data_IF_010578031167
#
_entry.id   IF_010578031167
#
_cell.length_a   1.000
_cell.length_b   1.000
_cell.length_c   1.000
_cell.angle_alpha   90.00
_cell.angle_beta   90.00
_cell.angle_gamma   90.00
#
_symmetry.space_group_name_H-M   'P 1'
#
loop_
_entity.id
_entity.type
_entity.pdbx_description
1 polymer ?
#
# COMPACT_ATOMS: atom_id res chain seq x y z
N UNK A 1 -26.48 -39.47 17.73
CA UNK A 1 -25.37 -37.79 17.94
C UNK A 1 -25.95 -36.86 16.76
N UNK A 2 -26.39 -35.84 17.44
CA UNK A 2 -26.73 -34.95 16.40
C UNK A 2 -25.35 -34.28 16.21
N UNK A 3 -24.50 -34.70 15.15
CA UNK A 3 -23.26 -33.61 14.84
C UNK A 3 -23.65 -32.63 13.74
N UNK A 4 -23.83 -31.34 14.96
CA UNK A 4 -23.98 -29.85 14.03
C UNK A 4 -22.72 -29.62 13.56
N UNK A 5 -22.22 -29.71 11.87
CA UNK A 5 -21.69 -28.43 11.51
C UNK A 5 -22.03 -27.28 11.36
N UNK A 6 -21.64 -26.66 12.11
CA UNK A 6 -22.00 -24.94 12.22
C UNK A 6 -21.74 -24.33 11.16
N UNK A 7 -21.00 -24.90 10.16
CA UNK A 7 -20.75 -23.97 8.91
C UNK A 7 -19.69 -23.30 8.53
N UNK A 8 -19.71 -22.92 7.40
CA UNK A 8 -18.07 -21.98 7.37
C UNK A 8 -18.43 -20.58 7.46
N UNK A 9 -17.42 -20.46 8.79
CA UNK A 9 -17.46 -18.95 8.95
C UNK A 9 -17.19 -17.43 7.67
N UNK A 10 -17.40 -16.18 8.17
CA UNK A 10 -16.99 -15.35 7.10
C UNK A 10 -15.80 -15.20 7.24
N UNK A 11 -15.08 -15.65 6.08
CA UNK A 11 -13.69 -15.31 5.76
C UNK A 11 -12.74 -16.14 5.95
N UNK A 12 -12.75 -17.10 5.83
CA UNK A 12 -12.43 -18.54 6.16
C UNK A 12 -11.40 -18.68 4.40
N UNK A 13 -10.15 -19.11 4.44
CA UNK A 13 -9.14 -19.24 3.24
C UNK A 13 -9.40 -21.04 2.91
N UNK A 14 -9.67 -21.12 1.80
CA UNK A 14 -9.21 -22.65 1.20
C UNK A 14 -8.60 -23.76 1.97
N UNK A 15 -7.18 -22.99 2.94
CA UNK A 15 -6.43 -24.00 3.67
C UNK A 15 -7.09 -23.81 4.98
N UNK A 16 -7.93 -23.29 5.69
CA UNK A 16 -8.83 -23.40 6.70
C UNK A 16 -9.79 -24.19 6.56
N UNK A 17 -10.64 -24.04 5.51
CA UNK A 17 -11.48 -25.13 5.06
C UNK A 17 -11.33 -26.25 5.54
N UNK A 18 -9.91 -26.87 4.98
CA UNK A 18 -9.33 -27.73 5.01
C UNK A 18 -9.52 -28.54 6.06
N UNK A 19 -7.89 -27.39 6.66
CA UNK A 19 -7.85 -27.91 8.06
C UNK A 19 -8.56 -27.93 9.00
N UNK A 20 -9.93 -27.22 9.04
CA UNK A 20 -11.27 -27.76 9.72
C UNK A 20 -12.04 -29.47 9.92
N UNK A 21 -11.91 -29.83 8.08
CA UNK A 21 -12.09 -30.76 7.43
C UNK A 21 -11.01 -32.27 8.32
N UNK A 22 -9.61 -31.74 8.44
CA UNK A 22 -8.57 -32.44 9.02
C UNK A 22 -8.78 -32.67 10.57
N UNK A 23 -9.47 -31.51 10.84
CA UNK A 23 -9.27 -31.48 12.68
C UNK A 23 -10.90 -31.83 12.96
N UNK A 24 -11.69 -32.26 12.07
CA UNK A 24 -12.88 -33.15 12.29
C UNK A 24 -12.83 -34.53 12.13
N UNK A 25 -11.74 -34.93 11.40
CA UNK A 25 -11.39 -36.33 11.39
C UNK A 25 -10.81 -36.64 12.06
N UNK A 26 -9.55 -36.11 12.85
CA UNK A 26 -8.86 -36.12 14.12
C UNK A 26 -9.66 -36.39 15.13
N UNK A 27 -10.44 -35.27 15.36
CA UNK A 27 -11.11 -35.37 16.46
C UNK A 27 -12.47 -36.46 17.27
N UNK A 28 -12.90 -36.69 15.68
CA UNK A 28 -13.83 -37.88 15.86
C UNK A 28 -13.70 -39.36 15.57
N UNK A 29 -12.08 -39.38 15.48
CA UNK A 29 -11.15 -40.65 15.24
C UNK A 29 -11.41 -41.71 13.72
N UNK A 30 -10.55 -42.42 13.75
CA UNK A 30 -10.71 -43.24 12.77
C UNK A 30 -11.30 -44.10 12.45
N UNK A 31 -12.33 -44.36 11.86
CA UNK A 31 -13.98 -44.84 11.73
C UNK A 31 -13.73 -46.09 11.29
N UNK A 32 -12.46 -47.13 11.83
CA UNK A 32 -12.03 -48.35 11.44
C UNK A 32 -12.84 -49.95 12.67
N UNK A 33 -13.88 -48.53 13.89
CA UNK A 33 -14.29 -49.18 14.74
C UNK A 33 -16.11 -49.55 14.09
N UNK A 34 -15.95 -48.34 13.42
CA UNK A 34 -17.88 -48.58 13.23
C UNK A 34 -17.95 -49.24 11.32
N UNK A 35 -18.71 -49.76 11.24
CA UNK A 35 -19.13 -50.13 9.89
C UNK A 35 -19.54 -48.92 8.85
N UNK A 36 -18.80 -47.61 8.99
CA UNK A 36 -18.79 -46.45 8.25
C UNK A 36 -18.13 -45.81 7.32
N UNK A 37 -18.73 -45.29 6.23
CA UNK A 37 -18.10 -44.85 4.81
C UNK A 37 -17.68 -43.66 5.49
N UNK A 38 -16.19 -43.74 5.12
CA UNK A 38 -15.55 -42.66 4.84
C UNK A 38 -15.97 -41.21 4.18
N UNK A 39 -16.34 -40.42 5.70
CA UNK A 39 -16.86 -39.19 5.17
C UNK A 39 -16.84 -38.21 4.06
N UNK A 40 -17.61 -37.87 3.18
CA UNK A 40 -17.34 -37.28 2.10
C UNK A 40 -18.35 -35.93 2.26
N UNK A 41 -18.15 -34.60 1.18
CA UNK A 41 -18.85 -33.58 0.97
C UNK A 41 -19.15 -33.36 -0.32
N UNK A 42 -20.49 -33.73 -0.47
CA UNK A 42 -21.36 -33.57 -1.80
C UNK A 42 -21.57 -32.24 -2.23
N UNK A 43 -21.28 -31.97 -3.65
CA UNK A 43 -21.52 -30.67 -4.13
C UNK A 43 -20.49 -29.85 -3.91
N UNK A 44 -19.06 -30.26 -3.62
CA UNK A 44 -17.84 -29.42 -3.85
C UNK A 44 -17.10 -29.49 -5.18
N UNK A 45 -16.92 -28.74 -6.03
CA UNK A 45 -15.80 -28.74 -7.13
C UNK A 45 -14.78 -28.99 -7.04
N UNK A 46 -13.92 -29.92 -7.64
CA UNK A 46 -12.31 -30.25 -7.76
C UNK A 46 -11.89 -28.33 -8.12
N UNK A 47 -12.41 -27.26 -8.67
CA UNK A 47 -12.03 -26.12 -8.31
C UNK A 47 -12.76 -25.19 -8.06
N UNK A 48 -12.87 -24.76 -7.00
CA UNK A 48 -13.98 -23.46 -6.36
C UNK A 48 -13.93 -22.06 -7.89
N UNK A 49 -14.68 -21.61 -8.29
CA UNK A 49 -15.07 -20.30 -8.82
C UNK A 49 -16.13 -19.74 -8.26
N UNK A 50 -16.38 -18.32 -8.15
CA UNK A 50 -17.35 -17.58 -8.01
C UNK A 50 -18.46 -17.95 -8.36
N UNK A 51 -19.28 -18.22 -7.56
CA UNK A 51 -21.25 -18.55 -7.16
C UNK A 51 -21.18 -19.48 -6.09
N UNK A 52 -22.35 -19.68 -5.68
CA UNK A 52 -22.83 -20.44 -4.84
C UNK A 52 -23.04 -21.57 -4.74
N UNK A 53 -22.72 -22.60 -3.66
CA UNK A 53 -22.27 -23.98 -3.60
C UNK A 53 -23.53 -24.40 -2.60
N UNK A 54 -24.01 -25.83 -2.68
CA UNK A 54 -25.33 -26.33 -1.76
C UNK A 54 -23.84 -27.66 -1.32
N UNK A 55 -23.17 -27.90 -0.20
CA UNK A 55 -22.60 -28.74 0.19
C UNK A 55 -23.38 -29.40 1.22
N UNK A 56 -23.30 -30.77 1.07
CA UNK A 56 -23.90 -31.86 2.03
C UNK A 56 -22.76 -32.75 2.29
N UNK A 57 -22.72 -32.62 3.37
CA UNK A 57 -22.31 -33.91 4.32
C UNK A 57 -22.65 -35.17 4.25
N UNK A 58 -21.87 -36.22 3.82
CA UNK A 58 -22.20 -37.88 3.52
C UNK A 58 -21.67 -38.68 4.56
N UNK A 59 -21.98 -39.34 4.83
CA UNK A 59 -21.32 -40.41 5.73
C UNK A 59 -22.27 -41.58 6.13
N UNK A 60 -22.17 -42.80 6.65
CA UNK A 60 -22.80 -43.71 6.58
C UNK A 60 -22.51 -44.66 7.83
N UNK A 61 -23.02 -45.27 8.51
CA UNK A 61 -22.88 -45.89 9.79
C UNK A 61 -23.55 -47.15 9.74
N UNK A 62 -23.11 -48.42 10.35
CA UNK A 62 -23.75 -49.55 10.78
C UNK A 62 -25.24 -49.45 11.89
N UNK A 63 -25.11 -48.61 12.65
CA UNK A 63 -25.89 -48.70 13.87
C UNK A 63 -26.77 -47.48 14.01
N UNK A 64 -26.62 -46.29 13.21
CA UNK A 64 -27.52 -45.34 12.97
C UNK A 64 -27.87 -44.97 11.86
N UNK A 65 -29.22 -44.38 11.63
CA UNK A 65 -29.64 -43.67 10.45
C UNK A 65 -29.39 -42.37 10.81
N UNK A 66 -28.50 -41.95 9.70
CA UNK A 66 -27.96 -40.32 9.77
C UNK A 66 -29.28 -39.64 8.42
N UNK A 67 -29.75 -38.41 8.84
CA UNK A 67 -29.75 -37.16 8.34
C UNK A 67 -29.14 -36.19 8.35
N UNK A 68 -28.30 -36.24 6.72
CA UNK A 68 -27.60 -34.80 6.37
C UNK A 68 -28.47 -33.76 6.54
N UNK A 69 -27.96 -32.58 6.76
CA UNK A 69 -28.37 -31.58 6.45
C UNK A 69 -27.42 -30.65 5.63
N UNK A 70 -27.65 -29.80 4.37
CA UNK A 70 -26.97 -29.13 3.36
C UNK A 70 -27.26 -27.53 4.16
N UNK A 71 -25.61 -27.31 3.74
CA UNK A 71 -25.20 -26.20 4.24
C UNK A 71 -25.13 -24.89 2.56
N UNK A 72 -24.43 -23.98 2.70
CA UNK A 72 -24.42 -23.03 1.64
C UNK A 72 -23.05 -22.38 1.67
N UNK A 73 -22.25 -22.32 0.73
CA UNK A 73 -20.81 -22.11 0.36
C UNK A 73 -20.62 -20.43 -0.65
N UNK A 74 -20.67 -19.49 -0.24
CA UNK A 74 -20.62 -18.67 -1.65
C UNK A 74 -19.58 -18.23 -1.13
N UNK A 75 -18.61 -18.50 -2.82
CA UNK A 75 -17.35 -18.24 -2.86
C UNK A 75 -18.07 -16.94 -3.99
N UNK A 76 -17.01 -15.25 -3.14
CA UNK A 76 -17.22 -14.49 -4.15
C UNK A 76 -16.41 -14.14 -5.48
N UNK A 77 -16.55 -13.02 -6.16
CA UNK A 77 -15.69 -12.98 -7.25
C UNK A 77 -14.57 -12.43 -6.81
N UNK A 78 -13.36 -12.44 -6.94
CA UNK A 78 -12.51 -12.06 -6.44
C UNK A 78 -12.54 -10.69 -7.43
N UNK A 79 -12.48 -9.47 -6.41
CA UNK A 79 -12.84 -8.29 -6.60
C UNK A 79 -12.29 -7.78 -7.67
N UNK A 80 -12.99 -7.38 -8.79
CA UNK A 80 -11.92 -6.93 -9.72
C UNK A 80 -11.45 -5.65 -9.25
N UNK A 81 -10.55 -5.59 -9.35
CA UNK A 81 -9.63 -4.51 -8.33
C UNK A 81 -10.42 -3.27 -9.45
N UNK A 82 -11.37 -2.26 -8.91
CA UNK A 82 -11.19 -1.44 -8.84
C UNK A 82 -10.36 -0.32 -7.90
N UNK A 83 -8.99 -0.93 -8.11
CA UNK A 83 -8.27 0.19 -7.85
C UNK A 83 -8.64 0.89 -7.97
N UNK A 84 -9.35 2.03 -7.39
CA UNK A 84 -9.00 3.55 -7.44
C UNK A 84 -7.34 4.03 -7.63
N UNK A 85 -7.30 4.11 -8.46
CA UNK A 85 -5.56 5.20 -8.76
C UNK A 85 -5.97 6.49 -8.33
N UNK A 86 -5.19 6.25 -7.13
CA UNK A 86 -5.05 7.86 -6.29
C UNK A 86 -4.12 8.52 -6.54
N UNK A 87 -4.32 10.10 -6.15
CA UNK A 87 -3.42 10.99 -7.13
C UNK A 87 -2.36 10.96 -5.70
N UNK A 88 -0.47 11.02 -5.35
CA UNK A 88 0.03 10.91 -4.38
C UNK A 88 1.47 12.03 -5.10
N UNK A 89 1.83 12.39 -3.64
CA UNK A 89 3.26 13.13 -4.10
C UNK A 89 4.39 12.15 -4.29
N UNK A 90 5.36 12.08 -5.70
CA UNK A 90 6.17 10.83 -5.61
C UNK A 90 8.03 11.92 -6.58
N UNK A 91 8.48 12.16 -5.79
CA UNK A 91 9.51 13.16 -6.78
C UNK A 91 10.70 12.22 -6.95
N UNK A 92 11.02 11.90 -8.39
CA UNK A 92 12.60 11.31 -8.65
C UNK A 92 13.91 12.52 -8.55
N UNK A 93 14.66 12.72 -8.07
CA UNK A 93 15.82 13.63 -7.53
C UNK A 93 17.03 12.87 -7.77
N UNK A 94 18.14 13.85 -8.09
CA UNK A 94 19.24 14.09 -7.89
C UNK A 94 19.72 14.66 -6.32
N UNK A 95 20.24 13.32 -5.34
CA UNK A 95 20.18 14.67 -3.70
C UNK A 95 21.63 15.23 -4.08
N UNK A 96 21.40 16.46 -3.60
CA UNK A 96 22.52 17.57 -3.28
C UNK A 96 23.95 17.16 -3.24
N UNK A 97 24.23 16.30 -1.92
CA UNK A 97 25.48 15.23 -1.92
C UNK A 97 26.10 14.66 -3.22
N UNK A 98 25.39 14.21 -4.01
CA UNK A 98 25.48 13.47 -5.03
C UNK A 98 25.56 14.48 -6.88
N UNK A 99 25.39 15.65 -5.96
CA UNK A 99 24.75 16.81 -7.30
C UNK A 99 26.15 17.37 -7.92
N UNK A 100 26.83 16.99 -9.09
CA UNK A 100 28.11 17.38 -9.39
C UNK A 100 28.01 18.49 -10.34
N UNK A 101 26.68 18.81 -10.12
CA UNK A 101 26.61 20.05 -11.52
C UNK A 101 26.07 21.02 -10.94
N UNK A 102 25.19 20.89 -9.49
CA UNK A 102 25.05 22.14 -8.68
C UNK A 102 25.54 21.63 -7.33
N UNK A 103 26.39 21.63 -6.72
CA UNK A 103 26.87 20.92 -5.88
C UNK A 103 26.08 21.04 -4.69
N UNK A 104 25.63 20.99 -3.68
CA UNK A 104 24.57 20.60 -2.69
C UNK A 104 23.34 21.47 -2.74
N UNK A 105 23.41 21.29 -3.75
CA UNK A 105 21.50 21.60 -4.38
C UNK A 105 20.80 20.07 -5.09
N UNK A 106 19.42 19.51 -4.49
CA UNK A 106 19.12 18.72 -4.72
C UNK A 106 18.43 18.95 -6.03
N UNK A 107 17.91 18.38 -7.02
CA UNK A 107 17.63 18.33 -8.37
C UNK A 107 16.14 17.62 -8.54
N UNK A 108 15.11 18.10 -9.19
CA UNK A 108 13.73 17.11 -9.06
C UNK A 108 13.62 16.78 -10.67
N UNK A 109 13.66 15.81 -10.95
CA UNK A 109 13.46 15.40 -12.95
C UNK A 109 11.84 15.60 -12.54
N UNK A 110 10.76 15.39 -11.57
CA UNK A 110 9.90 15.37 -11.70
C UNK A 110 9.35 17.02 -11.85
N UNK A 111 10.05 17.64 -11.49
CA UNK A 111 9.67 19.39 -11.86
C UNK A 111 10.31 19.81 -13.30
N UNK A 112 9.72 20.05 -14.13
CA UNK A 112 10.09 20.65 -15.83
C UNK A 112 10.47 21.88 -15.13
N UNK A 113 10.79 22.84 -14.49
CA UNK A 113 11.65 23.83 -14.84
C UNK A 113 12.58 24.01 -15.04
N UNK A 114 13.60 23.94 -15.49
CA UNK A 114 14.71 24.07 -15.87
C UNK A 114 15.38 25.72 -16.44
N UNK A 115 16.74 25.78 -16.23
CA UNK A 115 17.57 26.57 -16.45
C UNK A 115 17.71 27.49 -17.99
N UNK A 116 16.80 26.85 -18.87
CA UNK A 116 16.66 26.90 -20.64
C UNK A 116 15.46 27.75 -20.21
N UNK A 117 14.53 27.79 -19.63
CA UNK A 117 12.71 27.74 -20.15
C UNK A 117 12.53 26.88 -21.39
N UNK A 118 12.90 25.51 -21.56
CA UNK A 118 12.27 25.28 -22.93
C UNK A 118 11.62 24.14 -21.91
N UNK A 119 10.31 23.75 -23.07
CA UNK A 119 9.01 23.07 -23.04
C UNK A 119 7.83 23.42 -22.74
N UNK A 120 8.32 25.21 -22.51
CA UNK A 120 6.65 25.36 -21.35
C UNK A 120 6.68 25.90 -20.23
N UNK A 121 8.21 25.43 -19.48
CA UNK A 121 8.67 25.86 -17.59
C UNK A 121 8.98 26.81 -18.17
N UNK A 122 9.09 27.06 -16.69
CA UNK A 122 9.40 28.68 -15.76
C UNK A 122 11.54 28.35 -16.14
N UNK A 123 12.32 29.67 -16.52
CA UNK A 123 13.30 29.59 -16.21
C UNK A 123 14.22 29.87 -15.13
N UNK A 124 14.39 28.52 -14.51
CA UNK A 124 14.53 28.56 -13.13
C UNK A 124 14.90 26.43 -12.95
N UNK A 125 16.05 26.73 -11.97
CA UNK A 125 16.31 25.15 -11.38
C UNK A 125 15.15 24.44 -10.89
N UNK A 126 15.07 23.11 -11.45
CA UNK A 126 14.28 22.31 -10.76
C UNK A 126 14.79 22.06 -9.33
N UNK A 127 14.84 22.63 -8.40
CA UNK A 127 14.83 22.87 -6.76
C UNK A 127 13.83 22.45 -6.29
N UNK A 128 12.77 22.17 -6.57
CA UNK A 128 11.44 22.40 -5.69
C UNK A 128 11.05 21.46 -6.07
N UNK A 129 10.42 20.08 -5.18
CA UNK A 129 9.40 19.24 -5.16
C UNK A 129 7.92 19.48 -5.89
N UNK A 130 7.47 18.38 -6.43
CA UNK A 130 5.94 18.71 -7.06
C UNK A 130 5.24 17.83 -6.05
N UNK A 131 3.98 18.34 -5.94
CA UNK A 131 3.10 17.78 -4.94
C UNK A 131 1.98 17.21 -6.04
N UNK A 132 1.28 15.85 -5.37
CA UNK A 132 -0.06 15.35 -6.24
C UNK A 132 0.08 15.00 -7.77
N UNK A 133 1.64 14.35 -7.98
CA UNK A 133 2.15 14.55 -9.01
C UNK A 133 2.47 13.06 -9.36
N UNK A 134 2.25 12.01 -8.86
CA UNK A 134 1.97 10.71 -9.28
C UNK A 134 0.73 9.90 -9.18
N UNK A 135 0.52 8.75 -9.75
CA UNK A 135 -0.33 8.08 -9.75
C UNK A 135 0.20 6.60 -8.66
N UNK A 136 -0.91 6.17 -8.04
CA UNK A 136 -0.54 5.21 -6.78
C UNK A 136 -1.94 3.97 -7.40
N UNK A 137 -1.46 2.92 -7.06
CA UNK A 137 -2.72 2.13 -7.09
C UNK A 137 -1.69 0.50 -6.38
N UNK A 138 -2.14 -0.77 -5.68
CA UNK A 138 -1.90 -1.73 -5.48
C UNK A 138 -2.49 -2.99 -6.35
N UNK A 139 -1.59 -3.33 -7.20
CA UNK A 139 -1.84 -4.76 -8.52
C UNK A 139 -0.93 -5.41 -7.54
N UNK A 140 -2.46 -7.18 -7.75
CA UNK A 140 -2.13 -8.03 -6.74
C UNK A 140 -1.68 -7.73 -5.49
N UNK A 141 -1.95 -7.03 -4.98
CA UNK A 141 -1.35 -6.87 -3.12
C UNK A 141 0.15 -6.04 -3.28
N UNK A 142 0.42 -5.87 -4.28
CA UNK A 142 2.15 -4.67 -4.91
C UNK A 142 1.53 -3.40 -4.72
N UNK A 143 2.12 -2.62 -3.61
CA UNK A 143 2.02 -0.91 -4.17
C UNK A 143 2.97 -0.57 -5.43
N UNK A 144 2.40 0.02 -6.56
CA UNK A 144 2.95 0.45 -7.68
C UNK A 144 2.70 2.01 -7.72
N UNK A 145 3.87 2.77 -8.21
CA UNK A 145 3.66 4.34 -8.10
C UNK A 145 4.00 4.19 -9.46
N UNK A 146 3.31 5.91 -10.30
CA UNK A 146 3.78 6.06 -11.79
C UNK A 146 4.26 7.84 -11.42
N UNK A 147 5.56 7.45 -11.83
CA UNK A 147 6.01 8.77 -11.77
C UNK A 147 6.12 9.37 -13.09
N UNK A 148 5.44 10.82 -13.67
CA UNK A 148 5.90 11.65 -14.42
C UNK A 148 7.20 11.85 -14.11
N UNK A 149 8.50 12.10 -15.73
CA UNK A 149 9.66 12.80 -15.72
C UNK A 149 9.35 13.86 -16.81
N UNK A 150 9.37 15.03 -16.12
CA UNK A 150 8.75 16.20 -16.75
C UNK A 150 10.10 17.00 -17.09
N UNK A 151 11.38 16.91 -16.87
CA UNK A 151 12.23 17.68 -17.02
C UNK A 151 12.92 17.79 -18.61
N UNK A 152 13.27 18.71 -19.19
CA UNK A 152 13.30 18.01 -20.96
C UNK A 152 15.22 18.69 -21.26
N UNK A 153 15.58 19.29 -19.79
CA UNK A 153 17.24 19.28 -19.98
C UNK A 153 17.89 18.25 -19.17
N UNK A 154 17.48 18.01 -18.03
CA UNK A 154 18.05 17.03 -17.46
C UNK A 154 17.12 15.70 -17.68
N UNK A 155 17.85 15.13 -18.66
CA UNK A 155 16.79 14.21 -19.47
C UNK A 155 17.17 12.71 -19.33
N UNK A 156 16.41 11.89 -18.54
CA UNK A 156 16.74 10.77 -18.01
C UNK A 156 16.56 9.76 -19.40
N UNK A 157 17.63 9.18 -19.07
CA UNK A 157 18.09 8.13 -20.56
C UNK A 157 18.06 6.73 -19.90
N UNK A 158 18.50 6.46 -18.50
CA UNK A 158 18.40 4.72 -17.72
C UNK A 158 17.88 5.11 -16.31
N UNK A 159 17.44 3.86 -15.94
CA UNK A 159 17.00 4.21 -14.28
C UNK A 159 16.95 2.53 -14.12
N UNK A 160 17.46 2.31 -12.87
CA UNK A 160 17.14 0.69 -12.44
C UNK A 160 17.87 0.63 -11.19
N UNK A 161 18.27 -0.33 -11.02
CA UNK A 161 18.85 -1.49 -9.91
C UNK A 161 18.85 -0.35 -8.63
N UNK A 162 17.66 -1.24 -7.86
CA UNK A 162 17.04 -0.49 -6.68
C UNK A 162 17.14 -1.92 -5.79
N UNK A 163 17.49 -2.28 -4.33
CA UNK A 163 17.41 -3.27 -3.74
C UNK A 163 15.73 -3.09 -2.93
N UNK A 164 15.45 -2.49 -2.72
CA UNK A 164 13.79 -2.57 -2.75
C UNK A 164 12.44 -1.85 -3.35
N UNK A 165 12.92 -1.68 -4.21
CA UNK A 165 11.68 -1.24 -5.87
C UNK A 165 12.22 -1.84 -7.20
N UNK A 166 11.62 -1.93 -7.69
CA UNK A 166 11.38 -2.64 -8.90
C UNK A 166 10.63 -2.22 -10.23
N UNK A 167 11.28 -1.60 -11.65
CA UNK A 167 10.68 -0.94 -12.27
C UNK A 167 10.17 -2.44 -13.15
N UNK A 168 8.61 -1.69 -13.34
CA UNK A 168 7.59 -2.65 -14.65
C UNK A 168 7.54 -2.20 -15.69
N UNK A 169 7.17 -0.60 -15.52
CA UNK A 169 7.00 -0.34 -16.77
C UNK A 169 8.04 1.51 -16.94
N UNK A 170 8.30 1.54 -18.43
CA UNK A 170 8.60 2.53 -18.23
C UNK A 170 8.31 2.99 -19.97
N UNK A 171 8.10 4.52 -20.36
CA UNK A 171 7.97 5.68 -21.35
C UNK A 171 8.94 6.32 -21.76
N UNK A 172 9.15 5.95 -23.12
CA UNK A 172 10.13 6.98 -23.28
C UNK A 172 9.53 7.57 -25.04
N UNK A 173 10.04 9.16 -24.70
CA UNK A 173 9.54 9.51 -26.04
C UNK A 173 10.37 9.32 -26.99
N UNK A 174 10.07 9.68 -28.46
CA UNK A 174 11.31 9.70 -29.45
C UNK A 174 11.75 10.96 -30.20
N UNK A 175 12.06 12.28 -29.08
CA UNK A 175 12.00 13.69 -29.70
C UNK A 175 13.75 13.90 -29.31
N UNK A 176 14.24 14.57 -29.98
CA UNK A 176 15.73 14.51 -30.22
C UNK A 176 15.91 15.65 -28.81
N UNK A 177 17.01 15.96 -28.06
CA UNK A 177 17.23 16.13 -26.92
C UNK A 177 18.95 16.23 -27.25
N UNK A 178 19.08 17.63 -27.94
CA UNK A 178 20.19 18.41 -28.18
C UNK A 178 21.07 19.19 -27.43
N UNK A 179 22.37 19.49 -27.39
CA UNK A 179 23.06 20.49 -26.60
C UNK A 179 22.39 22.12 -27.17
N UNK A 180 22.58 22.88 -26.82
CA UNK A 180 22.64 24.53 -27.14
C UNK A 180 22.55 24.67 -28.69
N UNK A 181 23.87 24.40 -28.32
CA UNK A 181 24.82 24.30 -30.12
C UNK A 181 24.31 23.44 -31.06
N UNK A 182 23.54 22.35 -30.93
CA UNK A 182 23.49 21.57 -31.54
C UNK A 182 24.63 20.09 -32.06
N UNK A 183 25.90 20.23 -31.09
CA UNK A 183 26.57 19.62 -31.16
C UNK A 183 26.83 18.33 -30.85
N UNK A 184 26.13 17.82 -30.00
CA UNK A 184 26.17 16.39 -29.20
C UNK A 184 24.11 16.36 -29.05
N UNK A 185 23.86 15.33 -29.07
CA UNK A 185 22.42 14.90 -29.11
C UNK A 185 22.12 13.57 -28.43
N UNK A 186 20.91 13.36 -27.84
CA UNK A 186 19.94 12.02 -27.49
C UNK A 186 19.01 12.20 -28.33
N UNK A 187 18.47 10.70 -28.85
CA UNK A 187 17.01 10.62 -29.23
C UNK A 187 16.30 9.94 -28.43
N UNK A 188 15.22 10.16 -27.69
CA UNK A 188 14.40 9.63 -26.94
C UNK A 188 15.11 9.88 -25.11
N UNK A 189 13.98 10.23 -24.68
CA UNK A 189 14.36 10.68 -22.66
C UNK A 189 13.07 9.76 -22.17
N UNK A 190 12.97 9.14 -20.89
CA UNK A 190 12.09 8.36 -20.16
C UNK A 190 11.11 9.41 -19.35
N UNK A 191 9.95 9.03 -20.14
CA UNK A 191 8.59 10.45 -19.75
C UNK A 191 8.27 9.95 -18.53
N UNK A 192 8.02 8.35 -18.21
CA UNK A 192 7.46 7.69 -17.15
C UNK A 192 7.62 6.89 -16.77
N UNK A 193 7.62 6.57 -15.37
CA UNK A 193 8.70 5.23 -14.97
C UNK A 193 7.07 4.60 -13.88
N UNK A 194 6.88 3.50 -14.24
CA UNK A 194 6.16 3.02 -13.12
C UNK A 194 7.11 1.60 -12.20
N UNK A 195 6.82 2.20 -10.88
CA UNK A 195 8.08 0.98 -9.90
C UNK A 195 6.58 0.22 -8.87
N UNK A 196 6.80 -0.74 -9.06
CA UNK A 196 6.28 -1.67 -7.51
C UNK A 196 7.87 -1.44 -7.16
N UNK A 197 7.04 -0.84 -5.55
CA UNK A 197 7.75 -0.88 -4.32
C UNK A 197 7.83 -2.30 -3.16
N UNK A 198 8.75 -2.48 -3.11
CA UNK A 198 8.84 -3.91 -2.27
C UNK A 198 8.69 -3.89 -0.64
N UNK A 199 9.06 -2.25 -0.34
CA UNK A 199 8.60 -1.97 1.10
C UNK A 199 7.48 -0.80 0.71
N UNK A 200 7.46 -0.07 2.00
CA UNK A 200 6.74 0.68 2.16
C UNK A 200 8.09 2.40 2.76
N UNK A 201 8.84 2.09 2.55
CA UNK A 201 10.34 3.20 3.40
C UNK A 201 9.54 4.54 2.91
N UNK A 202 9.09 4.99 2.06
CA UNK A 202 8.60 6.08 0.95
C UNK A 202 10.37 6.13 0.62
N UNK A 203 11.39 5.53 0.46
CA UNK A 203 12.94 6.33 0.03
C UNK A 203 13.16 5.15 -0.89
N UNK A 204 13.91 5.05 -2.33
CA UNK A 204 14.34 4.52 -2.93
C UNK A 204 14.87 4.94 -3.67
N UNK A 205 16.06 4.44 -3.59
CA UNK A 205 17.66 4.49 -4.25
C UNK A 205 17.98 3.72 -5.41
N UNK A 206 17.75 3.78 -6.68
CA UNK A 206 17.71 4.33 -8.01
C UNK A 206 19.78 3.80 -8.54
N UNK A 207 20.52 2.67 -8.21
CA UNK A 207 21.94 3.02 -8.15
C UNK A 207 22.40 2.76 -10.09
N UNK A 208 21.72 2.58 -10.88
CA UNK A 208 22.07 2.35 -12.15
C UNK A 208 21.26 3.40 -12.80
N UNK A 209 21.62 4.65 -12.57
CA UNK A 209 20.86 5.74 -13.68
C UNK A 209 21.96 6.37 -14.45
N UNK A 210 21.55 6.99 -15.78
CA UNK A 210 22.06 8.01 -16.61
C UNK A 210 21.13 9.08 -16.95
N UNK A 211 21.72 10.62 -16.95
CA UNK A 211 21.06 11.25 -17.18
C UNK A 211 21.60 11.97 -18.51
N UNK A 212 20.95 12.62 -19.43
CA UNK A 212 21.94 13.45 -20.59
C UNK A 212 21.27 15.05 -20.44
N UNK A 213 21.66 15.76 -19.39
CA UNK A 213 22.09 17.31 -19.62
C UNK A 213 22.28 17.84 -20.59
N UNK A 214 21.46 18.77 -21.48
CA UNK A 214 21.67 19.34 -22.66
C UNK A 214 22.22 20.38 -22.67
N UNK A 215 22.78 20.65 -21.32
CA UNK A 215 23.37 22.06 -21.10
C UNK A 215 24.69 21.77 -21.07
N UNK A 216 25.33 20.42 -20.96
CA UNK A 216 26.24 19.70 -20.97
C UNK A 216 27.10 18.98 -22.01
N UNK A 217 26.48 18.35 -22.80
CA UNK A 217 26.20 17.45 -23.88
C UNK A 217 26.95 16.40 -23.29
N UNK A 218 26.97 15.56 -22.03
CA UNK A 218 27.82 14.39 -21.71
C UNK A 218 26.58 13.53 -20.66
N UNK A 219 26.98 12.54 -21.21
CA UNK A 219 26.40 11.51 -20.23
C UNK A 219 26.51 11.65 -18.87
N UNK A 220 25.67 11.73 -17.92
CA UNK A 220 26.26 11.90 -16.50
C UNK A 220 25.52 10.72 -16.03
N UNK A 221 26.33 9.35 -15.26
CA UNK A 221 26.08 8.76 -13.95
C UNK A 221 26.52 9.34 -12.54
N UNK A 222 24.88 9.00 -12.34
CA UNK A 222 24.09 9.78 -10.81
C UNK A 222 23.12 8.53 -10.16
N UNK A 223 23.36 8.21 -9.17
CA UNK A 223 22.49 7.58 -8.31
C UNK A 223 21.04 8.60 -8.27
N UNK A 224 19.82 8.01 -8.65
CA UNK A 224 18.54 8.92 -8.32
C UNK A 224 18.04 7.83 -7.11
N UNK A 225 17.18 9.52 -6.61
CA UNK A 225 16.14 9.19 -5.42
C UNK A 225 14.83 8.69 -5.82
N UNK A 226 13.68 8.07 -5.52
CA UNK A 226 12.21 8.45 -5.57
C UNK A 226 12.24 8.34 -4.23
N UNK A 227 11.35 9.42 -3.56
CA UNK A 227 10.85 9.39 -2.54
C UNK A 227 9.50 9.47 -2.61
N UNK A 228 8.43 9.02 -2.13
CA UNK A 228 6.92 8.66 -1.76
C UNK A 228 5.99 9.13 -0.40
N UNK A 229 5.52 10.08 -0.53
CA UNK A 229 4.82 10.53 0.25
C UNK A 229 3.34 9.75 0.18
N UNK A 230 3.17 8.59 1.09
CA UNK A 230 1.62 7.39 1.06
C UNK A 230 0.64 8.94 2.02
N UNK A 231 0.57 9.87 2.77
CA UNK A 231 0.06 10.30 3.39
C UNK A 231 -1.75 10.69 2.59
N UNK A 232 -1.79 10.77 1.20
CA UNK A 232 -2.80 10.55 0.47
C UNK A 232 -3.21 9.31 -0.38
N UNK A 233 -2.74 8.32 0.59
CA UNK A 233 -3.00 6.79 0.51
C UNK A 233 -3.95 6.60 1.21
N UNK A 234 -3.28 7.26 2.10
CA UNK A 234 -5.26 6.92 3.61
C UNK A 234 -6.06 7.70 3.09
N UNK A 235 -7.34 7.41 3.53
CA UNK A 235 -8.59 7.65 3.59
C UNK A 235 -8.79 7.39 5.61
N UNK A 236 -9.03 8.45 6.02
CA UNK A 236 -9.20 8.88 7.08
C UNK A 236 -10.57 9.64 7.23
N UNK A 237 -11.37 9.14 8.46
CA UNK A 237 -12.61 9.50 8.37
C UNK A 237 -11.93 10.45 9.82
N UNK A 238 -13.57 11.01 10.35
CA UNK A 238 -13.53 11.94 11.58
C UNK A 238 -13.67 10.80 12.75
N UNK A 239 -12.76 11.39 13.81
CA UNK A 239 -12.43 11.04 14.77
C UNK A 239 -13.54 10.94 15.59
N UNK A 240 -14.06 9.71 16.09
CA UNK A 240 -15.60 9.95 16.98
C UNK A 240 -15.05 9.54 18.39
N UNK A 241 -15.59 10.10 19.85
CA UNK A 241 -15.10 9.25 20.95
C UNK A 241 -16.59 9.27 21.66
N UNK A 242 -16.43 7.68 21.77
CA UNK A 242 -17.69 7.44 22.37
C UNK A 242 -17.47 6.85 23.62
N UNK A 243 -18.11 6.71 24.95
CA UNK A 243 -17.82 6.27 26.41
C UNK A 243 -16.65 6.54 27.03
N UNK A 244 -15.57 5.18 26.62
CA UNK A 244 -14.02 5.23 26.92
C UNK A 244 -13.48 4.99 25.82
N UNK A 245 -13.49 5.32 24.71
CA UNK A 245 -13.30 4.63 23.21
C UNK A 245 -12.95 5.49 22.47
N UNK A 246 -11.99 5.76 21.45
CA UNK A 246 -11.40 6.85 20.64
C UNK A 246 -11.42 5.81 19.20
N UNK A 247 -12.49 5.64 18.38
CA UNK A 247 -12.16 5.21 16.86
C UNK A 247 -12.00 6.58 15.92
N UNK A 248 -10.91 5.88 14.94
CA UNK A 248 -10.42 6.66 13.85
C UNK A 248 -10.97 5.86 12.70
N UNK A 249 -11.63 6.26 12.07
CA UNK A 249 -12.68 5.71 10.89
C UNK A 249 -11.29 5.49 9.71
N UNK A 250 -10.84 4.05 9.29
CA UNK A 250 -9.76 3.80 8.07
C UNK A 250 -11.11 3.65 7.11
N UNK A 251 -11.00 4.09 5.73
CA UNK A 251 -11.85 3.66 4.39
C UNK A 251 -11.07 3.29 3.60
N UNK A 252 -9.70 3.25 3.56
CA UNK A 252 -9.08 2.99 2.40
C UNK A 252 -7.71 3.01 2.79
N UNK A 253 -7.04 1.79 3.36
CA UNK A 253 -5.67 1.69 3.63
C UNK A 253 -4.52 0.67 2.32
N UNK A 254 -3.87 1.31 1.93
CA UNK A 254 -3.18 -0.05 0.88
C UNK A 254 -1.98 -0.20 1.41
N UNK A 255 -1.00 0.49 2.62
CA UNK A 255 0.02 -0.05 3.59
C UNK A 255 -0.79 -1.18 4.79
N UNK A 256 -0.10 -2.48 4.09
CA UNK A 256 -0.49 -3.61 5.00
C UNK A 256 0.36 -3.79 6.49
N UNK A 257 1.77 -2.81 6.84
CA UNK A 257 1.94 -2.90 7.51
C UNK A 257 2.01 -1.20 8.25
N UNK A 258 1.23 -0.52 8.21
CA UNK A 258 0.87 0.51 8.47
C UNK A 258 0.92 0.50 10.08
N UNK A 259 0.99 1.45 10.70
CA UNK A 259 0.63 1.76 12.45
C UNK A 259 -0.04 2.77 12.56
N UNK A 260 -1.04 2.92 13.57
CA UNK A 260 -1.58 4.36 13.82
C UNK A 260 -1.16 4.32 15.41
N UNK A 261 -0.93 5.81 15.81
CA UNK A 261 -0.91 6.32 17.23
C UNK A 261 -2.05 7.38 17.10
N UNK A 262 -3.11 6.98 18.07
CA UNK A 262 -3.45 7.98 18.78
C UNK A 262 -3.11 8.63 19.86
N UNK A 263 -2.95 9.83 19.73
CA UNK A 263 -2.41 10.82 21.13
C UNK A 263 -3.48 11.56 21.58
N UNK A 264 -3.51 11.65 22.58
CA UNK A 264 -4.66 12.55 23.46
C UNK A 264 -3.69 14.00 24.11
N UNK A 265 -4.26 14.87 24.16
CA UNK A 265 -3.70 16.23 24.19
C UNK A 265 -4.83 17.08 25.26
N UNK A 266 -4.51 17.87 26.31
CA UNK A 266 -4.76 19.18 26.99
C UNK A 266 -4.84 20.05 26.61
N UNK A 267 -5.94 20.99 26.88
CA UNK A 267 -5.71 22.22 26.94
C UNK A 267 -4.69 23.27 26.52
N UNK A 268 -3.57 22.38 26.90
CA UNK A 268 -2.32 23.26 26.46
C UNK A 268 -1.12 22.67 25.81
N UNK A 269 -2.13 21.74 25.37
CA UNK A 269 -1.24 20.68 24.14
C UNK A 269 0.01 19.85 24.66
N UNK A 270 -0.04 19.66 26.28
CA UNK A 270 0.60 18.78 26.71
C UNK A 270 0.28 17.01 26.56
N UNK A 271 0.66 16.51 26.72
CA UNK A 271 0.58 14.66 25.89
C UNK A 271 -0.17 14.17 27.18
N UNK A 272 -1.66 13.52 27.38
CA UNK A 272 -2.00 12.81 28.36
C UNK A 272 -1.53 11.09 28.19
N UNK A 273 -2.23 10.86 26.91
CA UNK A 273 -1.81 9.38 26.88
C UNK A 273 -1.76 8.97 24.78
N UNK A 274 -0.98 8.06 24.64
CA UNK A 274 -0.35 7.20 23.68
C UNK A 274 -0.84 6.09 23.55
N UNK A 275 -1.83 5.69 22.38
CA UNK A 275 -2.12 4.38 21.95
C UNK A 275 -1.50 3.82 20.58
N UNK A 276 -1.34 2.90 20.23
CA UNK A 276 -0.62 2.42 19.18
C UNK A 276 -1.07 1.44 18.63
N UNK A 277 -2.13 1.11 17.07
CA UNK A 277 -2.30 -0.30 16.65
C UNK A 277 -2.23 -0.07 15.10
N UNK A 278 -1.91 -1.20 15.05
CA UNK A 278 -1.76 -1.58 13.34
C UNK A 278 -3.05 -1.39 13.01
N UNK A 279 -2.79 -1.03 11.24
CA UNK A 279 -4.04 -0.29 10.84
C UNK A 279 -4.31 -1.62 9.50
N UNK A 280 -5.03 -2.45 9.67
CA UNK A 280 -5.30 -3.47 8.92
C UNK A 280 -6.74 -3.56 7.84
N UNK A 281 -6.96 -2.20 7.35
CA UNK A 281 -7.96 -1.62 6.48
C UNK A 281 -9.34 -1.23 6.95
N UNK A 282 -8.89 -1.21 8.57
CA UNK A 282 -10.35 -1.56 9.59
C UNK A 282 -10.27 -0.51 10.24
N UNK A 283 -11.37 0.44 11.00
CA UNK A 283 -11.19 1.33 11.93
C UNK A 283 -10.37 1.33 13.20
N UNK A 284 -9.29 2.23 12.91
CA UNK A 284 -8.46 1.69 14.35
C UNK A 284 -9.76 2.22 16.03
N UNK A 285 -9.62 1.58 16.74
CA UNK A 285 -10.15 1.71 18.24
C UNK A 285 -9.43 1.63 19.30
N UNK A 286 -8.90 3.01 19.82
CA UNK A 286 -8.31 2.74 21.04
C UNK A 286 -9.07 2.76 22.60
N UNK A 287 -8.90 1.86 23.23
CA UNK A 287 -9.23 2.07 24.89
C UNK A 287 -8.58 3.19 25.54
N UNK A 288 -9.18 4.00 26.00
CA UNK A 288 -8.88 4.73 27.27
C UNK A 288 -9.61 5.21 28.15
N UNK A 289 -8.59 5.49 29.88
CA UNK A 289 -9.63 5.46 30.81
C UNK A 289 -10.48 7.18 30.88
N UNK A 290 -11.53 6.86 31.17
CA UNK A 290 -12.66 8.14 31.55
C UNK A 290 -12.05 8.95 32.22
N UNK A 291 -10.74 9.56 33.32
CA UNK A 291 -9.99 9.98 33.32
C UNK A 291 -9.21 11.07 32.15
N UNK A 292 -8.51 10.26 32.03
CA UNK A 292 -7.71 10.87 30.64
C UNK A 292 -8.90 11.59 29.31
N UNK A 293 -9.35 10.69 29.27
CA UNK A 293 -10.87 11.39 28.19
C UNK A 293 -11.80 12.77 28.52
N UNK A 294 -11.55 12.61 29.72
CA UNK A 294 -12.22 14.21 31.03
C UNK A 294 -11.16 15.21 30.36
N UNK A 295 -10.13 15.29 30.52
CA UNK A 295 -9.04 16.22 30.29
C UNK A 295 -8.58 15.94 29.11
N UNK A 296 -9.25 15.81 28.33
CA UNK A 296 -8.15 15.33 26.29
C UNK A 296 -9.40 16.86 26.02
N UNK A 297 -8.70 17.85 25.41
CA UNK A 297 -8.84 18.87 24.28
C UNK A 297 -8.84 18.36 22.97
N UNK A 298 -7.61 17.99 22.76
CA UNK A 298 -7.27 17.57 21.33
C UNK A 298 -7.08 15.83 21.25
N UNK A 299 -7.39 15.41 20.09
CA UNK A 299 -6.86 13.99 19.77
C UNK A 299 -6.06 14.24 18.49
N UNK A 300 -5.06 13.60 18.14
CA UNK A 300 -4.48 13.57 16.83
C UNK A 300 -4.15 12.33 16.46
N UNK A 301 -4.54 11.65 15.51
CA UNK A 301 -4.03 10.20 14.55
C UNK A 301 -2.74 10.71 14.09
N UNK A 302 -2.07 9.74 14.32
CA UNK A 302 -0.56 9.99 13.62
C UNK A 302 -0.27 8.62 12.61
N UNK A 303 -0.18 8.37 11.47
CA UNK A 303 0.10 7.27 10.80
C UNK A 303 1.75 7.25 10.64
N UNK A 304 2.35 5.80 10.39
CA UNK A 304 3.80 5.53 10.08
C UNK A 304 3.60 3.98 9.74
N UNK A 305 4.78 4.13 8.29
CA UNK A 305 4.56 2.38 7.70
C UNK A 305 5.65 1.64 9.13
N UNK A 306 6.10 0.57 8.33
CA UNK A 306 6.38 -0.90 9.19
C UNK A 306 7.07 -0.15 10.37
N UNK A 307 7.67 -1.22 11.55
CA UNK A 307 8.48 -0.61 12.82
C UNK A 307 9.64 -0.82 12.49
N UNK A 308 10.31 -0.84 11.13
CA UNK A 308 11.92 -1.00 10.73
C UNK A 308 11.98 0.08 9.97
N UNK A 309 11.68 0.95 9.70
CA UNK A 309 11.85 2.32 8.74
C UNK A 309 10.93 3.47 9.22
N UNK A 310 12.00 4.17 9.62
CA UNK A 310 11.92 5.51 10.00
C UNK A 310 10.91 6.70 9.17
N UNK A 311 9.81 5.92 8.66
CA UNK A 311 8.96 7.12 7.99
C UNK A 311 8.83 7.98 8.88
N UNK A 312 8.94 9.39 7.99
CA UNK A 312 8.08 10.68 8.95
C UNK A 312 6.42 10.40 9.73
N UNK A 313 6.31 9.83 10.86
CA UNK A 313 5.68 10.03 11.42
C UNK A 313 4.41 11.42 11.16
N UNK A 314 3.53 11.10 10.17
CA UNK A 314 2.73 12.18 9.72
C UNK A 314 1.36 12.24 10.66
N UNK A 315 0.85 13.15 10.74
CA UNK A 315 -0.35 13.40 11.66
C UNK A 315 -1.89 13.54 10.28
N UNK A 316 -2.28 12.48 10.15
CA UNK A 316 -3.40 12.23 9.39
C UNK A 316 -4.84 12.91 9.72
N UNK A 317 -5.06 12.98 10.84
CA UNK A 317 -5.96 13.51 11.40
C UNK A 317 -6.35 13.79 12.38
N UNK A 318 -6.80 14.97 13.20
CA UNK A 318 -7.34 15.30 14.43
C UNK A 318 -8.62 16.15 14.67
N UNK A 319 -8.75 15.99 15.83
CA UNK A 319 -10.26 16.55 16.74
C UNK A 319 -9.87 17.56 17.91
N UNK A 320 -10.23 18.80 17.73
CA UNK A 320 -10.48 19.50 18.93
C UNK A 320 -12.04 18.73 19.72
N UNK A 321 -11.84 18.36 21.07
CA UNK A 321 -12.83 18.25 21.70
C UNK A 321 -13.37 19.36 22.35
N UNK A 322 -14.35 19.98 21.63
CA UNK A 322 -14.98 21.71 22.21
C UNK A 322 -15.99 20.70 23.68
N UNK A 323 -16.38 21.54 24.73
CA UNK A 323 -17.13 21.39 26.08
C UNK A 323 -18.53 21.34 25.22
#
# INVERSE_FOLDING_TARGET
>A
MKINYDGLQNGETPESIITDIEAFEKENGDFSGLYASEPKLLGLPDELTPGTYELTPQFTTGCYDITSVSGTLTVLPAEDDKLTEKTITANIYVPGELNTQLPGVTAYLTNGSNPLGIGGYDKVAPTTPVKDNAKFKVVDGKMQVTVPVLNPVFTLQEIGECSNATIVDMKKDSETYATTDGSVSRTGRITEVTVQLNDNSGHYVFNKCTEFPTLLGVDWNVPLTLDVDFAASYTIGDITVADNTVTVPVTENYDIDAQMAVALYDENGVLIGVQTKVVNGENVTVEEIAENLAKTKKISAFVWGSTKTMNSCAEVQSKTISE
#
